data_IF_707903503513
#
_entry.id   IF_707903503513
#
_cell.length_a   1.000
_cell.length_b   1.000
_cell.length_c   1.000
_cell.angle_alpha   90.00
_cell.angle_beta   90.00
_cell.angle_gamma   90.00
#
_symmetry.space_group_name_H-M   'P 1'
#
loop_
_entity.id
_entity.type
_entity.pdbx_description
1 polymer ?
#
# COMPACT_ATOMS: atom_id res chain seq x y z
N UNK A 1 -15.06 25.12 -11.02
CA UNK A 1 -13.58 25.56 -11.00
C UNK A 1 -12.80 24.90 -9.98
N UNK A 2 -12.51 23.58 -10.41
CA UNK A 2 -11.53 22.70 -9.62
C UNK A 2 -9.78 22.83 -9.65
N UNK A 3 -9.19 24.05 -8.52
CA UNK A 3 -8.11 24.36 -8.23
C UNK A 3 -7.75 22.35 -8.89
N UNK A 4 -6.71 22.70 -9.45
CA UNK A 4 -5.68 21.67 -9.61
C UNK A 4 -4.35 22.24 -9.03
N UNK A 5 -4.56 21.76 -7.68
CA UNK A 5 -3.46 21.81 -6.71
C UNK A 5 -1.98 21.28 -7.46
N UNK A 6 -1.46 22.28 -8.62
CA UNK A 6 -0.31 21.72 -9.17
C UNK A 6 0.64 20.73 -8.13
N UNK A 7 1.84 19.73 -8.54
CA UNK A 7 2.29 18.82 -7.53
C UNK A 7 3.92 19.98 -7.92
N UNK A 8 4.49 20.17 -6.76
CA UNK A 8 5.96 21.09 -7.15
C UNK A 8 6.69 20.02 -7.47
N UNK A 9 7.86 20.38 -8.38
CA UNK A 9 9.24 19.39 -8.91
C UNK A 9 9.53 18.76 -7.03
N UNK A 10 10.03 19.77 -6.54
CA UNK A 10 9.98 19.16 -4.76
C UNK A 10 9.52 18.10 -4.47
N UNK A 11 8.06 18.08 -4.50
CA UNK A 11 7.29 17.04 -3.77
C UNK A 11 7.64 15.61 -4.49
N UNK A 12 7.68 16.00 -5.26
CA UNK A 12 7.77 14.98 -6.57
C UNK A 12 9.17 13.98 -6.40
N UNK A 13 10.34 15.04 -6.52
CA UNK A 13 11.13 14.51 -6.02
C UNK A 13 11.33 13.48 -4.60
N UNK A 14 11.52 14.68 -3.65
CA UNK A 14 11.45 13.88 -2.18
C UNK A 14 10.40 12.73 -2.26
N UNK A 15 9.04 12.75 -2.62
CA UNK A 15 8.73 11.61 -2.74
C UNK A 15 9.19 10.17 -3.49
N UNK A 16 10.02 10.36 -4.72
CA UNK A 16 10.50 9.73 -5.66
C UNK A 16 12.14 9.27 -4.93
N UNK A 17 12.41 9.95 -4.17
CA UNK A 17 13.58 9.44 -2.96
C UNK A 17 13.24 8.50 -2.00
N UNK A 18 12.37 8.84 -1.64
CA UNK A 18 11.30 8.07 -0.57
C UNK A 18 11.02 6.72 -1.33
N UNK A 19 10.45 6.22 -2.18
CA UNK A 19 10.25 5.16 -2.58
C UNK A 19 11.09 4.87 -3.05
N UNK A 20 12.31 4.87 -3.72
CA UNK A 20 13.64 4.03 -3.70
C UNK A 20 14.23 3.77 -3.15
N UNK A 21 14.43 4.68 -1.69
CA UNK A 21 14.86 4.16 -0.39
C UNK A 21 13.88 2.56 0.07
N UNK A 22 12.64 3.16 0.21
CA UNK A 22 12.00 2.24 0.33
C UNK A 22 11.90 0.60 -0.21
N UNK A 23 11.57 0.84 -1.92
CA UNK A 23 12.17 -0.37 -2.81
C UNK A 23 13.45 -1.26 -2.45
N UNK A 24 14.37 -0.42 -2.17
CA UNK A 24 15.86 -1.13 -2.32
C UNK A 24 15.62 -1.23 -0.80
N UNK A 25 15.09 -1.18 0.23
CA UNK A 25 15.11 -1.78 1.57
C UNK A 25 14.31 -3.42 1.68
N UNK A 26 12.92 -2.79 0.39
CA UNK A 26 12.53 -4.35 0.14
C UNK A 26 12.55 -5.18 -0.88
N UNK A 27 14.21 -5.36 -0.99
CA UNK A 27 15.29 -6.05 -2.26
C UNK A 27 14.89 -5.41 -3.70
N UNK A 28 13.76 -4.65 -4.06
CA UNK A 28 13.55 -4.57 -4.91
C UNK A 28 13.72 -2.87 -5.82
N UNK A 29 14.18 -2.90 -7.05
CA UNK A 29 14.30 -1.95 -8.09
C UNK A 29 13.45 -1.01 -9.01
N UNK A 30 13.84 -0.10 -8.49
CA UNK A 30 12.70 1.70 -9.50
C UNK A 30 13.51 1.17 -11.30
N UNK A 31 13.15 1.53 -11.70
CA UNK A 31 13.10 1.62 -13.27
C UNK A 31 14.39 2.48 -13.37
N UNK A 32 15.58 1.93 -14.20
CA UNK A 32 16.16 3.12 -14.38
C UNK A 32 16.39 4.30 -14.95
N UNK A 33 15.58 4.46 -15.93
CA UNK A 33 15.07 5.42 -16.67
C UNK A 33 14.25 6.85 -15.14
N UNK A 34 15.42 7.38 -14.63
CA UNK A 34 14.65 8.16 -13.38
C UNK A 34 13.89 9.48 -13.99
N UNK A 35 13.89 9.76 -15.57
CA UNK A 35 12.50 10.82 -15.64
C UNK A 35 11.12 10.00 -15.89
N UNK A 36 11.01 8.73 -16.51
CA UNK A 36 10.01 7.77 -16.59
C UNK A 36 9.59 7.72 -15.19
N UNK A 37 10.73 7.02 -14.20
CA UNK A 37 10.30 6.66 -12.45
C UNK A 37 9.34 8.16 -11.76
N UNK A 38 9.77 9.20 -12.08
CA UNK A 38 9.65 10.28 -11.08
C UNK A 38 8.11 10.74 -12.03
N UNK A 39 7.89 10.48 -13.52
CA UNK A 39 6.61 10.56 -13.89
C UNK A 39 5.49 9.48 -13.66
N UNK A 40 6.04 8.74 -12.96
CA UNK A 40 4.79 7.82 -12.76
C UNK A 40 4.57 8.00 -10.87
N UNK A 41 5.99 8.13 -9.96
CA UNK A 41 5.62 8.54 -8.55
C UNK A 41 5.11 10.03 -9.09
N UNK A 42 4.59 10.87 -9.71
CA UNK A 42 3.75 12.37 -9.78
C UNK A 42 2.35 11.70 -10.28
N UNK A 43 2.19 10.44 -10.72
CA UNK A 43 0.87 10.42 -10.80
C UNK A 43 0.46 9.80 -9.86
N UNK A 44 1.47 8.69 -8.70
CA UNK A 44 0.70 8.29 -7.62
C UNK A 44 0.50 9.29 -6.63
N UNK A 45 1.24 10.44 -6.55
CA UNK A 45 1.06 11.54 -5.58
C UNK A 45 -0.10 12.39 -6.16
N UNK A 46 -0.64 12.42 -7.39
CA UNK A 46 -1.70 12.74 -8.01
C UNK A 46 -3.22 12.03 -7.61
N UNK A 47 -3.05 10.86 -7.87
CA UNK A 47 -3.94 10.09 -6.97
C UNK A 47 -4.31 10.05 -6.02
N UNK A 48 -2.84 10.09 -4.85
CA UNK A 48 -3.73 10.19 -3.42
C UNK A 48 -4.26 11.57 -3.53
N UNK A 49 -3.30 12.54 -3.77
CA UNK A 49 -4.51 13.82 -3.95
C UNK A 49 -6.06 13.87 -4.27
N UNK A 50 -6.00 12.97 -5.35
CA UNK A 50 -7.28 12.90 -6.03
C UNK A 50 -8.42 11.99 -5.17
N UNK A 51 -7.85 10.68 -4.65
CA UNK A 51 -8.81 9.29 -3.80
C UNK A 51 -7.79 9.18 -2.68
N UNK A 52 -6.78 9.95 -2.05
CA UNK A 52 -6.36 9.71 -1.10
C UNK A 52 -5.74 8.48 -0.42
N UNK A 53 -5.16 7.82 -1.82
CA UNK A 53 -4.38 6.49 -1.49
C UNK A 53 -3.72 6.55 -2.84
N UNK A 54 -2.52 6.20 -2.81
CA UNK A 54 -1.21 6.12 -3.85
C UNK A 54 -1.62 5.00 -5.07
N UNK A 55 -3.12 4.68 -6.07
CA UNK A 55 -3.08 3.65 -6.66
C UNK A 55 -2.38 3.95 -8.10
N UNK A 56 -2.29 3.13 -9.07
CA UNK A 56 -1.27 2.76 -9.99
C UNK A 56 -1.76 3.57 -10.77
N UNK A 57 -0.85 4.53 -11.36
CA UNK A 57 -1.39 5.55 -12.50
C UNK A 57 -1.66 4.92 -13.61
N UNK A 58 -1.09 3.60 -14.14
CA UNK A 58 -1.46 3.07 -15.13
C UNK A 58 -2.97 2.18 -15.06
N UNK A 59 -3.33 2.42 -14.26
CA UNK A 59 -4.60 1.41 -14.55
C UNK A 59 -5.72 2.38 -13.69
N UNK A 60 -6.85 2.06 -14.41
CA UNK A 60 -8.34 3.14 -13.78
C UNK A 60 -8.59 2.35 -12.41
N UNK A 61 -8.95 4.02 -11.43
CA UNK A 61 -9.10 3.37 -10.00
C UNK A 61 -10.47 3.71 -10.26
N UNK A 62 -11.32 3.38 -9.30
CA UNK A 62 -13.03 3.39 -9.07
C UNK A 62 -12.94 4.56 -8.13
N UNK A 63 -12.25 4.93 -7.81
CA UNK A 63 -11.93 6.23 -6.44
C UNK A 63 -12.55 6.02 -5.02
N UNK A 64 -13.03 4.36 -4.85
CA UNK A 64 -13.32 3.71 -3.89
C UNK A 64 -12.21 2.61 -3.32
N UNK A 65 -11.42 3.37 -2.31
CA UNK A 65 -10.53 2.32 -1.60
C UNK A 65 -10.17 1.37 -1.52
N UNK A 66 -12.18 0.43 -1.52
CA UNK A 66 -11.71 -0.71 -0.74
C UNK A 66 -11.49 -1.70 -2.22
N UNK A 67 -12.52 -0.82 -3.46
CA UNK A 67 -12.24 -1.63 -4.75
C UNK A 67 -11.41 -1.52 -5.50
N UNK A 68 -10.00 -0.83 -5.04
CA UNK A 68 -9.10 -0.24 -5.53
C UNK A 68 -7.57 -1.13 -4.77
N UNK A 69 -8.12 -1.56 -3.56
CA UNK A 69 -6.94 -2.06 -2.26
C UNK A 69 -6.24 -2.73 -3.54
N UNK A 70 -6.07 -4.00 -4.29
CA UNK A 70 -5.24 -4.54 -5.54
C UNK A 70 -4.62 -4.05 -6.44
N UNK A 71 -4.48 -2.33 -6.46
CA UNK A 71 -4.02 -1.61 -7.04
C UNK A 71 -3.18 -0.61 -6.53
N UNK A 72 -3.29 -0.43 -4.74
CA UNK A 72 -2.66 0.50 -4.43
C UNK A 72 -1.28 0.28 -4.96
N UNK A 73 -0.47 0.99 -4.69
CA UNK A 73 1.38 1.11 -5.40
C UNK A 73 1.98 0.78 -3.53
N UNK A 74 2.44 -0.41 -3.32
CA UNK A 74 2.80 -1.70 -4.50
C UNK A 74 1.84 -2.56 -4.72
N UNK A 75 1.19 -2.71 -5.91
CA UNK A 75 0.44 -3.36 -6.19
C UNK A 75 0.00 -5.03 -6.25
N UNK A 76 -0.91 -5.56 -5.74
CA UNK A 76 -1.02 -7.19 -5.70
C UNK A 76 -0.26 -7.66 -6.95
N UNK A 77 -0.11 -6.94 -8.16
CA UNK A 77 0.18 -7.74 -9.40
C UNK A 77 1.85 -7.33 -9.84
N UNK A 78 1.85 -6.70 -8.91
CA UNK A 78 4.25 -6.24 -9.23
C UNK A 78 4.44 -7.43 -8.89
N UNK A 79 4.36 -8.31 -7.74
CA UNK A 79 5.62 -9.37 -8.20
C UNK A 79 5.20 -10.20 -8.97
N UNK A 80 4.19 -10.81 -9.58
CA UNK A 80 3.91 -11.99 -10.29
C UNK A 80 4.27 -11.59 -11.79
N UNK A 81 4.17 -9.92 -11.63
CA UNK A 81 4.70 -9.26 -13.31
C UNK A 81 5.84 -9.08 -13.83
N UNK A 82 6.75 -8.97 -12.68
CA UNK A 82 8.49 -9.17 -11.99
C UNK A 82 8.78 -10.36 -12.57
N UNK A 83 8.21 -11.38 -12.02
CA UNK A 83 8.48 -12.55 -12.03
C UNK A 83 8.53 -13.42 -13.45
N UNK A 84 7.21 -12.87 -14.18
CA UNK A 84 7.45 -13.32 -15.34
C UNK A 84 7.47 -11.96 -16.79
N UNK A 85 7.57 -10.94 -16.63
CA UNK A 85 8.09 -9.97 -17.63
C UNK A 85 9.22 -9.09 -16.97
N UNK A 86 9.60 -9.14 -15.76
CA UNK A 86 11.08 -8.61 -15.83
C UNK A 86 10.71 -6.96 -14.80
N UNK A 87 9.51 -6.83 -14.48
CA UNK A 87 8.80 -5.39 -14.93
C UNK A 87 7.10 -5.39 -14.54
N UNK A 88 6.76 -4.98 -13.65
CA UNK A 88 5.40 -4.47 -13.01
C UNK A 88 4.77 -3.74 -14.23
N UNK A 89 3.27 -3.90 -14.27
CA UNK A 89 2.40 -3.36 -15.32
C UNK A 89 2.99 -1.89 -15.53
N UNK A 90 3.09 -1.13 -14.97
CA UNK A 90 3.92 0.31 -15.29
C UNK A 90 4.81 0.61 -15.58
N UNK A 91 5.99 -0.86 -14.98
CA UNK A 91 7.23 -0.21 -15.03
C UNK A 91 7.73 0.45 -14.20
N UNK A 92 7.28 1.01 -13.47
CA UNK A 92 7.92 1.39 -11.96
C UNK A 92 8.82 0.89 -11.10
N UNK A 93 8.67 -0.73 -10.96
CA UNK A 93 9.55 -1.62 -10.59
C UNK A 93 10.06 -2.51 -11.33
N UNK A 94 11.54 -2.88 -11.86
CA UNK A 94 11.76 -3.35 -12.51
C UNK A 94 12.85 -4.78 -12.23
N UNK A 95 13.21 -5.51 -12.57
CA UNK A 95 13.85 -6.70 -12.13
C UNK A 95 15.74 -6.33 -12.24
N UNK A 96 16.49 -6.74 -11.32
CA UNK A 96 18.11 -6.24 -11.57
C UNK A 96 18.41 -7.06 -12.51
N UNK A 97 18.02 -7.41 -13.49
CA UNK A 97 18.54 -7.85 -15.30
C UNK A 97 18.05 -6.81 -16.09
N UNK A 98 16.83 -5.81 -15.92
CA UNK A 98 16.76 -4.83 -16.89
C UNK A 98 17.20 -3.62 -16.08
N UNK A 99 17.70 -3.47 -14.48
CA UNK A 99 18.53 -1.97 -14.12
C UNK A 99 19.97 -2.79 -14.83
N UNK A 100 20.86 -3.67 -14.80
CA UNK A 100 22.10 -4.23 -15.51
C UNK A 100 21.77 -3.82 -16.72
N UNK A 101 20.54 -3.74 -17.68
CA UNK A 101 21.17 -3.12 -18.93
C UNK A 101 20.56 -4.81 -19.48
N UNK A 102 20.80 -5.99 -18.71
CA UNK A 102 20.52 -7.50 -19.04
C UNK A 102 19.43 -7.82 -20.37
N UNK A 103 18.13 -6.96 -20.10
CA UNK A 103 16.86 -7.27 -20.53
C UNK A 103 16.41 -6.42 -20.57
N UNK A 104 15.43 -5.87 -21.65
CA UNK A 104 14.29 -4.95 -21.50
C UNK A 104 13.39 -5.52 -20.88
N UNK A 105 12.63 -4.63 -20.40
CA UNK A 105 10.91 -4.43 -19.96
C UNK A 105 10.16 -4.16 -21.31
N UNK A 106 9.22 -5.08 -21.67
CA UNK A 106 8.47 -5.27 -22.84
C UNK A 106 6.84 -4.90 -22.30
N UNK A 107 5.81 -4.94 -23.31
CA UNK A 107 4.28 -4.74 -22.54
C UNK A 107 4.06 -5.61 -22.08
N UNK A 108 3.43 -5.66 -20.51
CA UNK A 108 2.87 -6.89 -19.80
C UNK A 108 1.36 -6.53 -20.16
N UNK A 109 0.75 -7.93 -20.13
CA UNK A 109 -0.50 -8.06 -20.34
C UNK A 109 -1.31 -7.56 -18.71
N UNK A 110 -2.53 -7.32 -19.01
CA UNK A 110 -3.31 -6.42 -17.65
C UNK A 110 -3.89 -7.69 -17.01
N UNK A 111 -3.11 -7.83 -16.10
CA UNK A 111 -3.81 -8.94 -15.15
C UNK A 111 -5.19 -8.55 -14.08
N UNK A 112 -5.40 -7.16 -13.84
CA UNK A 112 -6.42 -7.36 -12.87
C UNK A 112 -7.86 -7.48 -13.60
N UNK A 113 -8.65 -8.79 -13.36
CA UNK A 113 -9.72 -9.02 -13.97
C UNK A 113 -10.67 -7.56 -14.20
N UNK A 114 -11.25 -7.75 -15.31
CA UNK A 114 -12.03 -6.40 -15.54
C UNK A 114 -13.32 -6.35 -14.13
N UNK A 115 -13.76 -5.55 -13.99
CA UNK A 115 -15.15 -5.14 -12.93
C UNK A 115 -15.93 -5.51 -12.66
N UNK A 116 -16.63 -6.80 -13.60
CA UNK A 116 -17.51 -7.30 -14.13
C UNK A 116 -17.04 -8.68 -13.24
N UNK A 117 -16.06 -9.50 -13.34
CA UNK A 117 -15.50 -9.98 -12.66
C UNK A 117 -14.29 -10.09 -11.07
N UNK A 118 -13.88 -8.68 -10.90
CA UNK A 118 -13.95 -8.60 -9.31
C UNK A 118 -14.64 -9.32 -8.33
N UNK A 119 -14.21 -9.66 -7.61
CA UNK A 119 -15.43 -9.99 -6.42
C UNK A 119 -15.45 -8.72 -5.51
N UNK A 120 -16.75 -8.14 -5.54
CA UNK A 120 -16.91 -6.89 -4.82
C UNK A 120 -16.53 -7.81 -3.02
N UNK A 121 -15.82 -6.90 -2.40
CA UNK A 121 -14.95 -6.99 -1.17
C UNK A 121 -16.79 -6.30 -0.66
N UNK A 122 -17.54 -6.89 -0.61
CA UNK A 122 -18.68 -6.17 0.28
C UNK A 122 -18.40 -6.39 1.45
N UNK A 123 -18.01 -4.77 1.81
CA UNK A 123 -17.46 -4.20 3.25
C UNK A 123 -18.40 -5.16 3.98
N UNK A 124 -17.63 -6.28 4.74
CA UNK A 124 -18.40 -6.62 5.78
C UNK A 124 -18.33 -5.60 6.25
N UNK A 125 -19.65 -5.50 6.47
CA UNK A 125 -19.81 -4.75 7.97
C UNK A 125 -19.69 -5.83 8.90
N UNK A 126 -18.72 -5.46 9.86
CA UNK A 126 -18.38 -6.23 11.16
C UNK A 126 -19.53 -6.34 12.12
N UNK A 127 -20.76 -6.82 11.68
CA UNK A 127 -21.49 -6.83 12.33
C UNK A 127 -21.41 -8.83 12.64
N UNK A 128 -20.64 -9.68 12.29
CA UNK A 128 -19.72 -10.66 12.69
C UNK A 128 -19.15 -10.07 13.49
N UNK A 129 -19.70 -10.00 14.85
CA UNK A 129 -18.91 -9.59 16.38
C UNK A 129 -17.29 -10.68 15.87
N UNK A 130 -16.24 -9.68 16.83
CA UNK A 130 -14.94 -10.28 16.64
C UNK A 130 -15.00 -11.51 17.94
N UNK A 131 -16.37 -11.68 18.86
CA UNK A 131 -16.87 -12.36 19.75
C UNK A 131 -16.14 -13.86 19.52
N UNK A 132 -15.54 -14.29 18.25
CA UNK A 132 -14.73 -15.38 17.90
C UNK A 132 -13.26 -15.67 18.11
N UNK A 133 -12.83 -14.25 18.57
CA UNK A 133 -11.40 -14.38 18.89
C UNK A 133 -10.98 -15.78 20.00
N UNK A 134 -9.97 -16.09 20.03
CA UNK A 134 -9.60 -17.20 20.93
C UNK A 134 -9.37 -16.87 22.08
N UNK A 135 -8.96 -15.30 22.42
CA UNK A 135 -8.14 -14.84 23.20
C UNK A 135 -8.53 -13.52 23.29
N UNK A 136 -9.08 -13.31 24.57
CA UNK A 136 -9.54 -11.39 24.91
C UNK A 136 -8.86 -10.73 24.73
N UNK A 137 -9.28 -9.34 23.93
CA UNK A 137 -8.81 -8.49 23.31
C UNK A 137 -8.78 -7.20 24.33
N UNK A 138 -7.48 -6.58 25.05
CA UNK A 138 -7.24 -5.66 26.08
C UNK A 138 -7.02 -4.36 25.34
N UNK A 139 -7.21 -3.02 25.67
CA UNK A 139 -6.76 -1.89 25.37
C UNK A 139 -6.54 -1.53 26.44
N UNK A 140 -5.50 -0.85 26.39
CA UNK A 140 -4.58 0.23 27.53
C UNK A 140 -5.86 1.97 27.24
N UNK A 141 -6.07 2.18 28.19
CA UNK A 141 -7.27 3.61 28.12
C UNK A 141 -6.33 4.56 28.03
N UNK A 142 -4.88 4.58 28.55
CA UNK A 142 -3.82 5.85 28.19
C UNK A 142 -3.52 6.01 26.54
N UNK A 143 -2.95 4.81 25.85
CA UNK A 143 -2.56 5.31 24.51
C UNK A 143 -2.96 4.21 23.84
N UNK A 144 -4.12 3.46 23.95
CA UNK A 144 -4.81 2.60 22.82
C UNK A 144 -4.22 1.41 22.33
N UNK A 145 -2.76 1.33 22.83
CA UNK A 145 -2.44 0.05 22.26
C UNK A 145 -3.28 -0.99 22.96
N UNK A 146 -3.36 -2.23 21.52
CA UNK A 146 -4.20 -3.27 21.86
C UNK A 146 -3.61 -4.59 21.70
N UNK A 147 -3.96 -5.66 22.34
CA UNK A 147 -3.15 -6.73 22.70
C UNK A 147 -4.18 -8.04 23.09
N UNK A 148 -4.13 -8.91 22.36
CA UNK A 148 -5.18 -10.32 22.47
C UNK A 148 -4.02 -11.26 23.72
N UNK A 149 -4.35 -11.57 24.92
CA UNK A 149 -4.17 -12.71 25.55
C UNK A 149 -5.09 -13.04 26.57
N UNK A 150 -4.82 -13.84 27.60
CA UNK A 150 -5.65 -14.39 28.57
C UNK A 150 -5.90 -13.35 29.90
N UNK A 151 -5.04 -12.69 29.77
CA UNK A 151 -4.85 -11.34 30.71
C UNK A 151 -3.96 -10.05 30.82
N UNK A 152 -4.42 -8.95 30.55
CA UNK A 152 -3.92 -8.05 30.31
C UNK A 152 -2.35 -7.62 30.95
N UNK A 153 -1.28 -6.78 30.08
CA UNK A 153 -0.14 -7.32 31.01
C UNK A 153 0.35 -6.19 31.82
N UNK A 154 1.09 -6.20 32.50
CA UNK A 154 1.50 -5.72 34.06
C UNK A 154 1.73 -4.19 33.98
N UNK A 155 2.55 -4.27 32.94
CA UNK A 155 2.67 -2.54 32.23
C UNK A 155 2.77 -2.44 30.42
N UNK A 156 2.46 -1.87 30.34
CA UNK A 156 1.94 -1.38 28.98
C UNK A 156 3.55 -0.96 28.85
N UNK A 157 3.53 -1.93 27.41
CA UNK A 157 5.12 -1.65 26.61
C UNK A 157 5.39 -0.04 25.36
N UNK A 158 3.99 0.35 25.23
CA UNK A 158 3.71 1.64 24.92
C UNK A 158 4.06 2.90 25.74
N UNK A 159 3.17 3.06 26.82
CA UNK A 159 3.07 4.27 27.93
C UNK A 159 3.36 4.52 29.29
N UNK A 160 3.78 2.56 29.03
CA UNK A 160 4.27 2.19 30.70
C UNK A 160 3.01 2.36 31.68
N UNK A 161 1.91 2.15 31.58
CA UNK A 161 0.71 2.50 32.85
C UNK A 161 0.88 0.78 32.93
N UNK A 162 0.13 0.80 34.48
CA UNK A 162 -0.07 -0.38 34.76
C UNK A 162 -1.17 -1.23 34.43
N UNK A 163 -1.25 -2.27 34.43
CA UNK A 163 -2.68 -3.30 34.80
C UNK A 163 -4.06 -2.75 34.63
N UNK A 164 -4.07 -2.26 35.55
CA UNK A 164 -5.44 -1.29 36.13
C UNK A 164 -5.86 -0.24 34.80
N UNK A 165 -4.87 -0.23 34.19
CA UNK A 165 -5.41 1.02 33.31
C UNK A 165 -5.79 0.42 31.68
N UNK A 166 -5.93 -1.43 31.39
CA UNK A 166 -6.34 -2.00 30.96
C UNK A 166 -7.81 -1.94 31.13
N UNK A 167 -8.46 -2.01 29.82
CA UNK A 167 -10.19 -2.45 29.63
C UNK A 167 -10.11 -3.78 28.88
N UNK A 168 -11.11 -4.59 29.01
CA UNK A 168 -11.09 -5.65 28.17
C UNK A 168 -12.23 -4.69 26.84
N UNK A 169 -11.69 -5.11 25.79
CA UNK A 169 -12.25 -4.47 24.38
C UNK A 169 -13.29 -5.04 23.63
N UNK A 170 -13.08 -6.30 23.99
CA UNK A 170 -13.77 -7.71 22.90
C UNK A 170 -13.34 -8.90 23.84
#
# INVERSE_FOLDING_TARGET
MTGETSLSADEVNRFYEKLKREAEAGGYHLNPDVEFAMELARGLLTNEKRYGYQSCPCRLSSGEKQEDIDIICPCDYRDPDLSDYDACYCGLYVSEAVVKGRKKAGAIPERRPPVSKRKRVKAKSRAGGISSLPLPVWRCTVCGYLCARESPPEVCPICKAKKERFERFI
#
